data_IF_917858528850
#
_entry.id   IF_917858528850
#
_cell.length_a   1.000
_cell.length_b   1.000
_cell.length_c   1.000
_cell.angle_alpha   90.00
_cell.angle_beta   90.00
_cell.angle_gamma   90.00
#
_symmetry.space_group_name_H-M   'P 1'
#
loop_
_entity.id
_entity.type
_entity.pdbx_description
1 polymer ?
#
# COMPACT_ATOMS: atom_id res chain seq x y z
N UNK A 1 -23.25 -28.48 -9.05
CA UNK A 1 -22.80 -28.52 -7.24
C UNK A 1 -22.42 -27.35 -6.45
N UNK A 2 -20.79 -27.90 -7.27
CA UNK A 2 -19.97 -27.14 -6.22
C UNK A 2 -20.10 -26.00 -6.43
N UNK A 3 -20.13 -25.04 -7.09
CA UNK A 3 -20.54 -22.98 -7.32
C UNK A 3 -21.99 -22.50 -7.10
N UNK A 4 -22.82 -23.77 -6.32
CA UNK A 4 -23.97 -23.61 -5.56
C UNK A 4 -23.69 -23.66 -4.04
N UNK A 5 -22.77 -24.37 -3.56
CA UNK A 5 -22.23 -24.76 -2.41
C UNK A 5 -21.63 -23.55 -1.84
N UNK A 6 -20.65 -23.51 -2.53
CA UNK A 6 -19.72 -22.33 -2.57
C UNK A 6 -20.31 -21.08 -1.92
N UNK A 7 -21.51 -20.26 -3.01
CA UNK A 7 -22.26 -19.16 -2.58
C UNK A 7 -23.36 -19.03 -1.51
N UNK A 8 -23.47 -20.32 -1.26
CA UNK A 8 -24.84 -20.64 -0.51
C UNK A 8 -24.35 -20.55 1.26
N UNK A 9 -23.13 -21.58 1.24
CA UNK A 9 -22.47 -21.95 2.58
C UNK A 9 -21.13 -21.21 3.06
N UNK A 10 -19.98 -20.97 2.30
CA UNK A 10 -18.90 -20.46 2.23
C UNK A 10 -19.03 -19.15 2.29
N UNK A 11 -19.45 -18.39 1.36
CA UNK A 11 -19.41 -17.42 1.41
C UNK A 11 -19.87 -16.31 2.46
N UNK A 12 -21.44 -16.75 2.79
CA UNK A 12 -21.68 -16.16 4.18
C UNK A 12 -20.75 -16.37 5.36
N UNK A 13 -20.84 -17.53 5.05
CA UNK A 13 -20.07 -17.99 6.69
C UNK A 13 -18.84 -17.26 6.62
N UNK A 14 -17.75 -17.01 5.60
CA UNK A 14 -16.80 -16.13 5.51
C UNK A 14 -17.34 -14.93 6.02
N UNK A 15 -18.13 -13.99 5.34
CA UNK A 15 -18.76 -13.09 5.78
C UNK A 15 -18.91 -12.69 7.03
N UNK A 16 -20.00 -13.66 7.90
CA UNK A 16 -20.39 -13.48 9.16
C UNK A 16 -19.13 -13.83 9.88
N UNK A 17 -18.08 -14.54 10.08
CA UNK A 17 -17.29 -14.76 10.73
C UNK A 17 -16.31 -13.48 10.82
N UNK A 18 -15.97 -12.94 9.76
CA UNK A 18 -15.02 -11.58 9.56
C UNK A 18 -15.44 -10.49 10.42
N UNK A 19 -16.71 -10.40 10.17
CA UNK A 19 -17.91 -9.20 10.75
C UNK A 19 -17.95 -9.36 12.35
N UNK A 20 -17.98 -10.99 12.69
CA UNK A 20 -18.33 -11.18 13.61
C UNK A 20 -17.01 -10.72 14.62
N UNK A 21 -15.55 -11.65 13.96
CA UNK A 21 -14.30 -10.98 14.68
C UNK A 21 -13.58 -9.67 15.09
N UNK A 22 -14.26 -8.83 13.42
CA UNK A 22 -13.90 -7.21 13.43
C UNK A 22 -15.02 -6.78 14.82
N UNK A 23 -15.77 -6.96 14.88
CA UNK A 23 -17.01 -6.66 16.23
C UNK A 23 -16.05 -6.52 17.14
N UNK A 24 -16.10 -7.97 17.15
CA UNK A 24 -15.46 -8.34 18.74
C UNK A 24 -14.01 -7.56 19.07
N UNK A 25 -13.03 -7.53 17.75
CA UNK A 25 -11.60 -6.49 17.89
C UNK A 25 -12.20 -4.85 18.17
N UNK A 26 -12.98 -4.44 17.53
CA UNK A 26 -13.61 -2.99 18.07
C UNK A 26 -14.25 -2.82 19.06
N UNK A 27 -15.10 -3.50 19.50
CA UNK A 27 -15.44 -3.27 21.51
C UNK A 27 -13.68 -3.86 22.24
N UNK A 28 -13.07 -4.42 21.58
CA UNK A 28 -11.74 -4.25 22.32
C UNK A 28 -11.36 -2.99 22.75
N UNK A 29 -10.80 -2.56 21.26
CA UNK A 29 -10.09 -1.39 20.59
C UNK A 29 -11.16 0.05 21.50
N UNK A 30 -12.46 0.06 21.78
CA UNK A 30 -13.12 0.70 22.41
C UNK A 30 -12.88 0.95 24.04
N UNK A 31 -12.28 0.04 24.26
CA UNK A 31 -11.55 0.27 26.19
C UNK A 31 -10.17 0.60 25.84
N UNK A 32 -9.79 1.41 25.19
CA UNK A 32 -8.21 2.17 24.57
C UNK A 32 -8.67 3.62 24.61
N UNK A 33 -8.00 4.25 25.45
CA UNK A 33 -8.53 5.93 25.35
C UNK A 33 -8.08 6.23 24.00
N UNK A 34 -7.35 6.29 23.29
CA UNK A 34 -7.22 6.36 21.65
C UNK A 34 -6.11 5.01 20.89
N UNK A 35 -6.61 5.17 19.66
CA UNK A 35 -5.25 3.87 18.98
C UNK A 35 -4.90 4.85 17.72
N UNK A 36 -3.56 4.14 17.39
CA UNK A 36 -2.86 4.71 16.10
C UNK A 36 -3.29 3.68 15.25
N UNK A 37 -3.26 3.75 14.17
CA UNK A 37 -3.98 3.18 12.65
C UNK A 37 -2.61 3.31 11.89
N UNK A 38 -3.13 2.37 10.48
CA UNK A 38 -1.69 2.37 9.32
C UNK A 38 -3.17 2.14 8.02
N UNK A 39 -2.45 2.94 7.16
CA UNK A 39 -3.64 2.51 6.06
C UNK A 39 -3.02 2.65 4.47
N UNK A 40 -3.35 1.80 3.79
CA UNK A 40 -2.78 1.40 2.19
C UNK A 40 -3.88 0.65 1.35
N UNK A 41 -3.49 1.45 0.33
CA UNK A 41 -4.50 0.71 -0.88
C UNK A 41 -3.52 -0.47 -2.07
N UNK A 42 -4.34 -1.22 -1.87
CA UNK A 42 -3.71 -2.35 -3.18
C UNK A 42 -4.92 -2.45 -4.37
N UNK A 43 -4.61 -1.94 -5.45
CA UNK A 43 -5.01 -2.22 -6.93
C UNK A 43 -5.12 -3.77 -7.65
N UNK A 44 -6.09 -4.05 -7.84
CA UNK A 44 -6.09 -5.73 -8.12
C UNK A 44 -4.85 -5.75 -9.78
N UNK A 45 -5.21 -4.46 -10.64
CA UNK A 45 -4.51 -4.38 -11.96
C UNK A 45 -3.43 -2.61 -11.55
N UNK A 46 -2.19 -2.62 -12.28
CA UNK A 46 -1.29 -2.00 -12.47
C UNK A 46 -1.91 -0.71 -13.15
N UNK A 47 -2.04 0.18 -13.22
CA UNK A 47 -2.46 1.10 -13.76
C UNK A 47 -3.94 2.27 -13.84
N UNK A 48 -4.25 2.77 -14.22
CA UNK A 48 -5.87 3.81 -14.48
C UNK A 48 -7.00 2.92 -14.56
N UNK A 49 -6.66 2.13 -15.14
CA UNK A 49 -7.75 0.98 -15.58
C UNK A 49 -7.91 -0.80 -14.30
N UNK A 50 -7.50 -0.18 -13.10
CA UNK A 50 -7.77 -1.30 -12.12
C UNK A 50 -9.43 -1.60 -11.65
N UNK A 51 -9.92 -2.22 -12.14
CA UNK A 51 -11.65 -2.87 -11.26
C UNK A 51 -11.89 -2.51 -10.11
N UNK A 52 -11.12 -3.17 -9.07
CA UNK A 52 -11.20 -3.16 -7.83
C UNK A 52 -10.06 -2.98 -7.06
N UNK A 53 -10.04 -1.72 -6.21
CA UNK A 53 -8.87 -1.62 -4.94
C UNK A 53 -9.39 -1.76 -3.63
N UNK A 54 -8.56 -2.68 -3.09
CA UNK A 54 -8.62 -3.00 -1.45
C UNK A 54 -7.89 -2.30 -0.55
N UNK A 55 -8.50 -1.46 0.39
CA UNK A 55 -8.21 -0.33 1.42
C UNK A 55 -7.90 -1.42 2.49
N UNK A 56 -6.86 -1.36 3.18
CA UNK A 56 -6.50 -2.06 4.55
C UNK A 56 -6.46 -0.90 5.63
N UNK A 57 -7.17 -0.86 6.52
CA UNK A 57 -6.88 -0.35 7.76
C UNK A 57 -6.10 -1.41 8.76
N UNK A 58 -4.99 -0.92 9.55
CA UNK A 58 -4.67 -2.06 10.67
C UNK A 58 -4.36 -1.03 11.97
N UNK A 59 -4.63 -1.46 12.91
CA UNK A 59 -4.41 -1.39 13.99
C UNK A 59 -2.55 -1.52 14.65
N UNK A 60 -1.68 -0.12 14.66
CA UNK A 60 -0.73 0.05 14.46
C UNK A 60 0.39 -1.11 15.78
N UNK A 61 -0.31 -1.02 17.04
CA UNK A 61 0.12 -1.63 18.17
C UNK A 61 0.26 -3.21 18.32
N UNK A 62 -0.91 -3.34 17.52
CA UNK A 62 -1.33 -4.93 17.76
C UNK A 62 -0.71 -5.86 16.64
N UNK A 63 -0.87 -4.58 15.40
CA UNK A 63 -0.26 -5.17 14.32
C UNK A 63 -1.67 -5.96 13.16
N UNK A 64 -2.80 -6.05 14.30
CA UNK A 64 -3.56 -6.79 13.33
C UNK A 64 -4.34 -5.85 12.54
N UNK A 65 -5.06 -6.49 11.25
CA UNK A 65 -5.67 -5.95 10.39
C UNK A 65 -7.47 -5.86 10.92
N UNK A 66 -7.94 -4.28 11.43
CA UNK A 66 -9.00 -3.81 11.56
C UNK A 66 -10.03 -3.97 10.63
N UNK A 67 -9.22 -3.16 9.81
CA UNK A 67 -10.70 -3.34 8.39
C UNK A 67 -10.16 -3.62 6.74
N UNK A 68 -11.06 -3.83 5.95
CA UNK A 68 -10.92 -4.05 4.61
C UNK A 68 -11.54 -3.82 3.84
N UNK A 69 -11.90 -2.65 3.11
CA UNK A 69 -12.70 -1.96 1.90
C UNK A 69 -12.70 -2.43 0.47
N UNK A 70 -13.41 -3.18 0.34
CA UNK A 70 -13.36 -3.37 -1.43
C UNK A 70 -14.00 -2.14 -1.75
N UNK A 71 -13.74 -1.48 -2.58
CA UNK A 71 -14.23 -0.64 -3.97
C UNK A 71 -13.76 -1.31 -5.05
N UNK A 72 -14.47 -0.75 -6.03
CA UNK A 72 -15.08 -1.02 -7.55
C UNK A 72 -14.76 0.39 -7.89
N UNK A 73 -14.01 0.52 -9.16
CA UNK A 73 -13.77 1.49 -10.08
C UNK A 73 -15.10 2.52 -10.48
N UNK A 74 -16.01 1.83 -10.82
CA UNK A 74 -17.57 2.54 -11.24
C UNK A 74 -18.07 3.17 -10.04
N UNK A 75 -17.37 3.08 -8.54
CA UNK A 75 -18.73 3.55 -7.83
C UNK A 75 -18.24 5.09 -6.89
N UNK A 76 -17.07 5.14 -7.99
CA UNK A 76 -16.01 6.18 -7.70
C UNK A 76 -15.31 7.04 -8.55
N UNK A 77 -16.19 7.26 -9.65
CA UNK A 77 -15.55 7.31 -11.07
C UNK A 77 -14.42 7.36 -11.15
N UNK A 78 -13.19 6.13 -11.08
CA UNK A 78 -12.25 5.93 -11.37
C UNK A 78 -11.11 5.06 -10.71
N UNK A 79 -10.25 4.23 -11.13
CA UNK A 79 -9.02 3.64 -10.02
C UNK A 79 -8.56 4.38 -9.05
N UNK A 80 -8.37 6.29 -9.29
CA UNK A 80 -7.71 6.88 -8.88
C UNK A 80 -8.48 7.31 -7.56
N UNK A 81 -9.93 7.35 -7.09
CA UNK A 81 -10.79 7.41 -6.18
C UNK A 81 -10.50 6.60 -5.32
N UNK A 82 -10.79 5.37 -5.66
CA UNK A 82 -10.83 4.37 -4.87
C UNK A 82 -10.03 4.18 -3.44
N UNK A 83 -8.91 4.75 -3.32
CA UNK A 83 -8.11 4.94 -2.02
C UNK A 83 -8.52 5.77 -1.12
N UNK A 84 -9.08 6.92 -1.38
CA UNK A 84 -9.88 7.75 -0.55
C UNK A 84 -10.98 7.62 -0.18
N UNK A 85 -12.31 6.85 -0.98
CA UNK A 85 -12.77 6.37 -0.23
C UNK A 85 -13.21 5.07 0.30
N UNK A 86 -12.22 4.39 -0.05
CA UNK A 86 -11.63 2.89 1.12
C UNK A 86 -11.37 3.49 2.43
N UNK A 87 -10.45 4.37 2.41
CA UNK A 87 -10.33 5.48 3.91
C UNK A 87 -11.03 5.82 4.56
N UNK A 88 -12.23 6.51 3.94
CA UNK A 88 -13.34 7.24 4.02
C UNK A 88 -14.13 6.23 4.78
N UNK A 89 -14.64 5.29 3.81
CA UNK A 89 -15.43 4.07 4.69
C UNK A 89 -14.77 3.25 6.32
N UNK A 90 -13.33 3.35 5.72
CA UNK A 90 -12.84 2.35 7.11
C UNK A 90 -12.31 3.92 8.64
N UNK A 91 -12.77 5.32 8.54
CA UNK A 91 -12.84 5.72 9.13
C UNK A 91 -14.00 6.03 9.53
N UNK A 92 -15.06 6.22 9.24
CA UNK A 92 -16.31 6.16 9.21
C UNK A 92 -17.04 5.10 10.42
N UNK A 93 -16.49 3.83 9.28
CA UNK A 93 -16.79 2.66 10.44
C UNK A 93 -16.16 3.09 11.74
N UNK A 94 -14.97 3.33 11.95
CA UNK A 94 -14.22 3.71 13.18
C UNK A 94 -14.85 4.70 14.17
N UNK A 95 -15.72 5.68 13.77
CA UNK A 95 -16.83 6.79 13.93
C UNK A 95 -17.67 6.09 14.32
N UNK A 96 -18.52 5.49 13.73
CA UNK A 96 -19.82 4.81 13.99
C UNK A 96 -19.34 3.80 14.94
N UNK A 97 -18.47 3.01 15.71
CA UNK A 97 -18.33 2.43 16.33
C UNK A 97 -17.49 3.37 18.01
N UNK A 98 -17.80 4.43 17.53
CA UNK A 98 -17.28 5.43 18.80
C UNK A 98 -15.63 5.28 19.24
N UNK A 99 -14.74 5.16 18.52
CA UNK A 99 -13.45 4.96 18.81
C UNK A 99 -12.65 5.42 18.38
N UNK A 100 -11.42 6.12 19.51
CA UNK A 100 -11.49 7.31 19.03
C UNK A 100 -9.72 7.16 18.56
N UNK A 101 -9.61 7.85 17.55
CA UNK A 101 -8.22 7.90 16.51
C UNK A 101 -7.73 9.06 16.99
N UNK A 102 -6.10 8.58 17.36
CA UNK A 102 -4.87 9.23 17.97
C UNK A 102 -4.15 10.36 16.53
N UNK A 103 -3.70 9.47 15.23
CA UNK A 103 -3.13 9.75 14.26
C UNK A 103 -3.41 8.36 13.26
N UNK A 104 -3.22 8.36 12.20
CA UNK A 104 -2.86 7.40 10.89
C UNK A 104 -1.43 7.35 10.10
N UNK A 105 -1.31 6.65 10.07
CA UNK A 105 0.06 6.57 9.37
C UNK A 105 -0.27 5.80 7.63
N UNK A 106 -0.04 7.18 6.75
CA UNK A 106 -0.04 6.38 5.23
C UNK A 106 0.54 6.91 4.06
N UNK A 107 0.96 6.68 3.14
CA UNK A 107 1.68 7.28 1.85
C UNK A 107 1.12 8.60 1.55
N UNK A 108 2.09 9.62 0.82
CA UNK A 108 1.92 11.11 0.80
C UNK A 108 1.12 10.85 -0.80
N UNK A 109 -0.18 10.53 -0.62
CA UNK A 109 -1.21 10.62 -1.56
C UNK A 109 -1.53 12.39 -1.34
N UNK A 110 -1.96 13.07 -2.14
CA UNK A 110 -2.83 14.60 -2.08
C UNK A 110 -3.91 14.46 -2.00
N UNK A 111 -4.83 13.00 -2.18
CA UNK A 111 -6.53 13.83 -1.94
C UNK A 111 -6.51 13.02 -0.72
N UNK A 112 -5.88 11.65 0.38
CA UNK A 112 -5.20 11.44 1.45
C UNK A 112 -5.26 12.50 2.42
N UNK A 113 -4.41 13.40 1.87
CA UNK A 113 -3.95 14.21 2.73
C UNK A 113 -4.57 15.44 3.19
N UNK A 114 -5.59 16.06 2.21
CA UNK A 114 -6.46 16.77 2.29
C UNK A 114 -7.35 16.54 2.79
N UNK A 115 -8.05 15.42 1.78
CA UNK A 115 -9.27 14.80 3.54
C UNK A 115 -8.89 14.77 4.87
N UNK A 116 -8.12 14.11 5.10
CA UNK A 116 -7.59 13.82 6.52
C UNK A 116 -7.55 15.02 7.53
N UNK A 117 -6.98 16.31 6.26
CA UNK A 117 -7.15 17.31 7.03
C UNK A 117 -8.37 17.90 7.38
N UNK A 118 -9.73 17.85 6.33
CA UNK A 118 -10.56 18.18 6.16
C UNK A 118 -11.68 17.81 7.77
N UNK A 119 -11.02 16.55 7.57
CA UNK A 119 -11.47 15.84 9.04
C UNK A 119 -10.95 15.97 10.61
N UNK A 120 -9.82 17.19 10.31
CA UNK A 120 -8.71 17.28 12.05
C UNK A 120 -8.25 16.09 12.15
N UNK A 121 -8.26 15.10 11.64
CA UNK A 121 -7.26 13.74 11.66
C UNK A 121 -5.76 13.81 11.88
N UNK A 122 -4.76 13.94 12.53
CA UNK A 122 -3.27 13.72 12.40
C UNK A 122 -2.67 12.57 11.64
N UNK A 123 -2.24 13.20 10.48
CA UNK A 123 -1.26 11.83 9.17
C UNK A 123 0.28 12.07 9.43
N UNK A 124 0.72 11.31 9.82
CA UNK A 124 2.09 10.72 9.52
C UNK A 124 2.45 10.13 8.37
N UNK A 125 3.43 10.17 7.89
CA UNK A 125 3.96 9.49 6.95
C UNK A 125 4.80 8.14 7.12
N UNK A 126 4.37 7.05 6.05
CA UNK A 126 5.69 6.03 5.98
C UNK A 126 7.30 6.36 5.74
N UNK A 127 8.26 5.63 7.16
CA UNK A 127 9.48 6.43 6.88
C UNK A 127 10.08 5.33 5.50
N UNK A 128 9.70 4.48 5.46
CA UNK A 128 10.07 3.38 3.81
C UNK A 128 10.02 4.45 2.46
N UNK A 129 8.65 5.14 2.04
CA UNK A 129 8.27 5.58 1.06
C UNK A 129 8.76 6.92 0.90
N UNK A 130 9.64 7.45 1.73
CA UNK A 130 10.26 8.63 2.06
C UNK A 130 11.43 8.68 1.78
N UNK A 131 12.13 7.18 2.59
CA UNK A 131 13.17 7.26 1.58
C UNK A 131 13.15 6.48 0.10
N UNK A 132 12.57 5.58 -0.34
CA UNK A 132 12.56 5.02 -1.77
C UNK A 132 12.11 6.41 -2.60
N UNK A 133 11.29 7.48 -2.32
CA UNK A 133 11.15 8.80 -3.22
C UNK A 133 12.83 9.73 -3.34
N UNK A 134 13.40 9.69 -2.05
CA UNK A 134 14.68 10.50 -1.94
C UNK A 134 15.30 9.54 -2.57
N UNK A 135 15.63 8.32 -2.71
CA UNK A 135 16.75 7.64 -3.51
C UNK A 135 16.26 7.85 -5.22
N UNK A 136 15.35 7.67 -5.27
CA UNK A 136 14.85 8.31 -6.82
C UNK A 136 14.95 9.67 -7.43
N UNK A 137 15.52 10.59 -6.64
CA UNK A 137 15.96 11.78 -6.89
C UNK A 137 17.14 11.47 -7.50
N UNK A 138 17.22 11.51 -8.65
CA UNK A 138 19.04 11.29 -9.04
C UNK A 138 19.83 12.56 -8.44
N UNK A 139 21.19 11.74 -7.84
CA UNK A 139 22.13 12.45 -7.36
C UNK A 139 23.23 12.95 -8.52
N UNK A 140 23.90 13.60 -8.68
CA UNK A 140 25.19 13.62 -9.41
C UNK A 140 26.01 12.07 -9.26
N UNK A 141 26.46 11.46 -10.45
CA UNK A 141 26.92 9.88 -10.18
C UNK A 141 28.08 9.76 -9.65
N UNK A 142 28.74 10.74 -8.93
CA UNK A 142 30.17 10.67 -7.92
C UNK A 142 30.13 10.21 -6.83
N UNK A 143 29.11 10.17 -6.09
CA UNK A 143 29.25 9.54 -4.48
C UNK A 143 28.42 8.73 -3.57
N UNK A 144 28.53 7.03 -4.14
CA UNK A 144 27.43 6.17 -3.04
C UNK A 144 27.57 6.95 -1.87
N UNK A 145 28.51 7.66 -1.37
CA UNK A 145 28.81 7.85 -0.02
C UNK A 145 27.29 8.82 0.09
N UNK A 146 26.48 9.46 -0.56
CA UNK A 146 25.00 10.51 -0.23
C UNK A 146 24.41 9.77 0.12
N UNK A 147 24.21 8.71 -0.71
CA UNK A 147 22.82 7.38 -0.42
C UNK A 147 22.70 6.54 1.05
N UNK A 148 24.16 6.37 1.33
CA UNK A 148 23.83 5.44 2.46
C UNK A 148 23.96 6.58 3.67
N UNK A 149 24.24 7.85 3.83
CA UNK A 149 23.83 9.21 5.12
C UNK A 149 22.12 9.37 4.91
N UNK A 150 22.07 9.32 3.67
CA UNK A 150 20.18 9.60 3.60
C UNK A 150 19.36 8.52 4.25
N UNK A 151 19.55 7.28 3.86
CA UNK A 151 18.60 6.53 4.98
C UNK A 151 19.20 6.14 6.24
N UNK A 152 20.09 6.78 6.65
CA UNK A 152 20.52 6.94 8.38
C UNK A 152 19.86 8.19 8.84
N UNK A 153 19.87 9.17 7.90
CA UNK A 153 19.33 10.25 8.25
C UNK A 153 17.39 10.38 8.49
N UNK A 154 17.12 9.67 7.42
CA UNK A 154 15.93 9.45 7.39
C UNK A 154 15.32 8.31 8.68
N UNK A 155 15.82 7.39 8.82
CA UNK A 155 15.79 7.04 10.59
C UNK A 155 16.49 7.31 11.76
N UNK A 156 17.25 8.38 11.61
CA UNK A 156 17.61 9.10 12.72
C UNK A 156 16.86 10.08 13.07
N UNK A 157 15.99 10.92 11.94
CA UNK A 157 14.82 11.84 11.83
C UNK A 157 13.32 11.32 12.62
N UNK A 158 13.09 10.01 11.93
CA UNK A 158 12.01 9.20 12.23
C UNK A 158 12.10 8.76 14.04
N UNK A 159 13.57 8.60 14.62
CA UNK A 159 13.52 8.66 16.08
C UNK A 159 12.82 9.40 17.04
N UNK A 160 12.69 10.95 16.62
CA UNK A 160 12.35 11.95 17.00
C UNK A 160 11.03 12.20 17.26
N UNK A 161 10.28 12.71 18.07
CA UNK A 161 8.59 12.79 18.14
C UNK A 161 8.20 14.19 17.96
N UNK A 162 8.93 15.17 17.78
CA UNK A 162 8.94 16.67 17.16
C UNK A 162 9.25 16.69 15.87
N UNK A 163 8.32 17.82 15.50
CA UNK A 163 8.40 17.84 13.66
C UNK A 163 10.04 18.69 13.51
N UNK A 164 10.18 19.46 14.40
CA UNK A 164 11.46 20.71 14.80
C UNK A 164 12.78 19.53 14.44
N UNK A 165 12.66 18.76 15.23
CA UNK A 165 13.83 17.99 15.48
C UNK A 165 13.61 17.15 14.55
N UNK A 166 12.72 16.71 13.88
CA UNK A 166 13.18 15.62 12.74
C UNK A 166 13.43 16.63 11.65
N UNK A 167 13.09 17.63 11.65
CA UNK A 167 13.77 18.51 10.55
C UNK A 167 14.78 19.19 10.59
N UNK A 168 15.85 19.54 12.22
CA UNK A 168 17.12 19.41 12.03
C UNK A 168 17.85 18.15 12.16
N UNK A 169 17.54 17.06 12.46
CA UNK A 169 18.56 15.67 12.15
C UNK A 169 18.11 15.94 10.56
N UNK A 170 17.41 15.63 10.01
CA UNK A 170 17.56 16.17 8.54
C UNK A 170 18.03 16.61 7.56
N UNK A 171 17.99 18.13 8.20
CA UNK A 171 19.15 19.55 7.26
C UNK A 171 20.31 19.33 7.68
N UNK A 172 20.58 18.28 9.00
CA UNK A 172 21.96 18.19 9.46
C UNK A 172 22.43 17.45 8.71
N UNK A 173 21.71 16.34 7.80
CA UNK A 173 22.84 15.97 6.77
C UNK A 173 23.51 16.13 6.03
N UNK A 174 23.38 17.56 5.55
CA UNK A 174 23.76 18.68 4.51
C UNK A 174 25.49 18.92 5.33
N UNK A 175 25.01 19.02 6.47
CA UNK A 175 26.77 19.13 7.10
C UNK A 175 27.18 17.91 7.24
N UNK A 176 26.95 16.93 7.72
CA UNK A 176 27.34 15.53 7.39
C UNK A 176 27.97 15.04 6.31
N UNK A 177 27.79 15.21 5.32
CA UNK A 177 28.32 15.17 3.64
C UNK A 177 29.51 16.09 3.35
N UNK A 178 29.58 16.98 4.23
CA UNK A 178 30.84 17.78 4.65
C UNK A 178 32.02 17.51 5.69
N UNK A 179 31.57 16.23 6.44
CA UNK A 179 31.88 15.80 7.50
C UNK A 179 32.04 16.44 8.41
N UNK A 180 31.04 17.59 8.59
CA UNK A 180 30.80 18.66 9.96
C UNK A 180 29.65 17.67 10.41
N UNK A 181 29.96 17.14 11.78
CA UNK A 181 28.84 17.04 12.89
C UNK A 181 28.49 17.51 13.94
N UNK A 182 28.82 18.74 14.02
CA UNK A 182 28.43 20.15 14.59
C UNK A 182 27.33 21.14 14.01
N UNK A 183 26.35 20.89 14.37
CA UNK A 183 25.50 22.25 14.08
C UNK A 183 24.93 22.98 14.80
N UNK A 184 24.90 24.09 14.34
CA UNK A 184 24.11 25.81 14.75
C UNK A 184 22.70 25.91 15.11
N UNK A 185 21.80 24.17 14.96
CA UNK A 185 20.33 23.86 15.58
C UNK A 185 20.43 23.59 16.84
N UNK A 186 19.75 24.19 17.30
CA UNK A 186 19.28 23.55 18.92
C UNK A 186 18.59 22.19 19.18
N UNK A 187 17.81 22.32 18.23
CA UNK A 187 16.99 21.08 18.11
C UNK A 187 18.44 20.25 17.93
N UNK A 188 19.17 19.86 17.28
CA UNK A 188 20.28 18.92 17.16
C UNK A 188 21.56 19.41 16.71
N UNK A 189 22.28 19.65 17.74
CA UNK A 189 23.70 20.29 17.90
C UNK A 189 24.38 19.34 17.83
N UNK A 190 24.60 18.10 17.62
CA UNK A 190 25.45 17.21 17.10
C UNK A 190 25.34 16.01 16.96
N UNK A 191 25.91 15.37 16.01
CA UNK A 191 25.45 13.81 15.41
C UNK A 191 25.45 12.86 16.70
N UNK A 192 25.02 11.95 16.81
CA UNK A 192 24.66 11.20 17.29
C UNK A 192 25.33 9.42 17.08
N UNK A 193 26.55 9.79 16.96
CA UNK A 193 27.45 8.67 16.65
C UNK A 193 28.66 9.01 17.22
N UNK A 194 30.23 8.04 17.28
CA UNK A 194 31.10 8.06 17.07
C UNK A 194 31.88 8.66 16.24
N UNK A 195 32.74 9.72 15.98
CA UNK A 195 33.38 10.48 14.91
C UNK A 195 33.98 9.63 14.14
N UNK A 196 33.74 8.72 13.09
CA UNK A 196 34.50 7.77 11.81
C UNK A 196 34.73 9.03 11.30
N UNK A 197 35.56 9.91 11.50
CA UNK A 197 36.61 10.53 10.64
C UNK A 197 37.49 9.80 9.76
N UNK A 198 37.14 9.24 8.39
CA UNK A 198 38.05 9.59 7.23
C UNK A 198 38.46 10.68 6.99
N UNK A 199 39.88 11.14 7.41
CA UNK A 199 40.67 11.93 7.10
C UNK A 199 40.35 12.62 5.52
N UNK A 200 39.95 11.98 4.65
CA UNK A 200 40.53 11.64 3.04
C UNK A 200 39.63 12.80 2.24
N UNK A 201 39.70 13.99 2.14
CA UNK A 201 38.57 15.00 2.08
C UNK A 201 38.19 14.67 0.57
N UNK A 202 39.19 13.96 -0.06
CA UNK A 202 37.92 13.36 -1.56
C UNK A 202 36.87 12.92 -1.23
N UNK A 203 36.24 12.16 -0.20
CA UNK A 203 35.21 11.57 0.10
C UNK A 203 34.36 12.64 0.50
N UNK A 204 34.48 13.41 0.62
CA UNK A 204 33.15 14.41 1.43
C UNK A 204 33.00 15.58 0.25
N UNK A 205 32.04 16.16 0.38
CA UNK A 205 31.44 17.28 -0.54
C UNK A 205 32.28 18.76 -0.01
N UNK A 206 32.90 19.84 -1.23
CA UNK A 206 33.39 20.47 -0.87
C UNK A 206 32.50 21.63 -0.39
N UNK A 207 32.82 22.72 0.88
CA UNK A 207 31.84 23.71 0.59
C UNK A 207 31.77 24.79 -0.52
N UNK A 208 30.69 25.25 -0.72
CA UNK A 208 30.66 25.82 -1.85
C UNK A 208 30.58 25.18 -3.13
N UNK A 209 30.52 24.01 -3.39
CA UNK A 209 30.73 23.25 -4.88
C UNK A 209 28.78 23.64 -5.30
N UNK A 210 29.17 23.13 -6.53
CA UNK A 210 27.64 23.16 -7.04
C UNK A 210 27.08 21.77 -6.87
N UNK A 211 27.69 20.44 -7.14
CA UNK A 211 27.49 19.63 -6.17
C UNK A 211 26.38 19.72 -5.16
N UNK A 212 27.03 20.25 -4.29
CA UNK A 212 26.81 20.36 -2.52
C UNK A 212 25.44 21.48 -2.58
N UNK A 213 25.13 22.26 -3.64
CA UNK A 213 24.30 23.55 -3.66
C UNK A 213 23.10 22.68 -4.36
N UNK A 214 23.25 21.67 -5.05
CA UNK A 214 21.94 20.50 -6.06
C UNK A 214 21.39 19.77 -4.80
N UNK A 215 22.30 19.00 -4.20
CA UNK A 215 21.92 18.53 -3.35
C UNK A 215 21.02 19.46 -2.02
N UNK A 216 21.39 20.10 -1.50
CA UNK A 216 20.93 20.96 -0.50
C UNK A 216 19.51 21.41 -1.25
N UNK A 217 19.80 22.18 -2.13
CA UNK A 217 18.01 22.40 -2.86
C UNK A 217 17.30 21.39 -2.77
N UNK A 218 17.39 20.21 -2.94
CA UNK A 218 16.42 19.16 -2.81
C UNK A 218 16.04 18.74 -1.34
N UNK A 219 17.16 18.65 -0.64
CA UNK A 219 16.78 18.11 0.80
C UNK A 219 16.27 19.48 1.93
N UNK A 220 16.15 20.33 1.04
CA UNK A 220 15.96 21.81 2.25
C UNK A 220 14.10 22.11 1.32
N UNK A 221 14.37 21.54 0.25
CA UNK A 221 12.70 21.90 -0.60
C UNK A 221 11.84 22.05 0.74
N UNK A 222 11.06 22.95 0.60
CA UNK A 222 9.78 23.33 1.49
C UNK A 222 8.40 22.03 2.06
N UNK A 223 8.22 21.27 0.92
CA UNK A 223 7.80 20.39 0.52
C UNK A 223 8.53 19.01 1.25
N UNK A 224 9.64 18.78 1.18
CA UNK A 224 10.11 17.63 1.71
C UNK A 224 10.80 17.70 2.91
N UNK A 225 10.75 18.91 3.50
CA UNK A 225 10.82 19.32 5.18
C UNK A 225 9.49 19.27 5.72
N UNK A 226 8.53 19.75 4.72
CA UNK A 226 6.81 19.45 5.68
C UNK A 226 6.87 18.10 6.06
N UNK A 227 7.13 17.12 4.76
CA UNK A 227 7.12 15.82 4.72
C UNK A 227 8.16 15.26 6.04
N UNK A 228 9.13 15.35 6.04
CA UNK A 228 10.21 15.01 6.90
C UNK A 228 9.77 15.17 8.46
N UNK A 229 8.85 16.51 8.90
CA UNK A 229 8.21 17.25 9.71
C UNK A 229 7.37 15.63 10.03
N UNK A 230 6.37 15.10 9.53
CA UNK A 230 5.29 14.48 9.51
C UNK A 230 6.00 13.18 9.43
N UNK A 231 6.90 12.27 9.36
CA UNK A 231 7.61 11.28 9.48
C UNK A 231 6.74 10.35 11.07
N UNK A 232 6.27 8.86 10.97
CA UNK A 232 6.17 8.10 11.92
C UNK A 232 7.18 8.05 12.34
N UNK A 233 7.45 8.31 13.90
CA UNK A 233 8.19 8.05 14.87
C UNK A 233 7.57 6.66 15.61
N UNK A 234 7.13 5.81 15.98
CA UNK A 234 6.14 4.95 17.03
C UNK A 234 6.44 4.02 15.68
N UNK A 235 5.71 3.92 14.83
CA UNK A 235 4.84 2.53 13.91
C UNK A 235 5.29 3.05 12.50
N UNK A 236 5.80 1.32 11.86
CA UNK A 236 6.29 1.46 10.33
C UNK A 236 5.13 0.88 9.91
N UNK A 237 4.53 0.79 8.66
CA UNK A 237 3.83 0.41 7.62
C UNK A 237 4.44 -1.38 7.11
N UNK A 238 5.33 -1.64 7.88
CA UNK A 238 5.99 -2.80 6.95
C UNK A 238 4.77 -4.25 7.30
N UNK A 239 4.27 -4.26 8.63
CA UNK A 239 2.94 -5.16 8.48
C UNK A 239 2.32 -4.94 7.67
N UNK A 240 1.86 -4.24 7.38
CA UNK A 240 1.06 -3.65 5.94
C UNK A 240 1.31 -4.25 4.67
N UNK A 241 2.53 -4.01 4.43
CA UNK A 241 3.36 -4.63 3.18
C UNK A 241 3.16 -6.07 3.05
N UNK A 242 3.72 -6.98 4.56
CA UNK A 242 3.74 -8.14 4.83
C UNK A 242 2.45 -9.03 4.10
N UNK A 243 0.96 -8.02 4.87
CA UNK A 243 -0.28 -8.14 4.94
C UNK A 243 -0.71 -8.58 3.26
N UNK A 244 -0.52 -7.46 2.43
CA UNK A 244 -0.22 -7.28 1.11
C UNK A 244 0.66 -8.82 0.01
N UNK A 245 1.66 -8.95 0.74
CA UNK A 245 2.33 -10.24 0.39
C UNK A 245 1.29 -11.86 0.65
N UNK A 246 0.78 -11.54 1.84
CA UNK A 246 -0.57 -12.45 1.84
C UNK A 246 -1.68 -12.85 1.22
N UNK A 247 -2.22 -11.36 0.83
CA UNK A 247 -3.40 -11.06 -0.63
C UNK A 247 -3.08 -11.53 -1.59
N UNK A 248 -2.09 -11.74 -2.39
CA UNK A 248 -1.42 -12.22 -3.39
C UNK A 248 -1.66 -14.28 -3.20
N UNK A 249 -1.92 -14.73 -1.87
CA UNK A 249 -1.85 -16.01 -2.13
C UNK A 249 -3.37 -16.29 -2.14
N UNK A 250 -4.07 -15.46 -1.60
CA UNK A 250 -5.53 -15.63 -1.46
C UNK A 250 -6.05 -14.99 -2.61
N UNK A 251 -5.80 -14.30 -2.86
CA UNK A 251 -6.55 -13.53 -4.48
C UNK A 251 -5.35 -13.17 -4.84
N UNK A 252 -4.54 -13.91 -6.18
CA UNK A 252 -3.39 -13.57 -7.48
C UNK A 252 -4.20 -12.15 -7.88
N UNK A 253 -3.43 -11.94 -8.86
CA UNK A 253 -3.75 -10.86 -9.86
C UNK A 253 -4.26 -11.68 -10.78
N UNK A 254 -3.68 -12.84 -11.32
CA UNK A 254 -4.17 -13.72 -13.00
C UNK A 254 -5.31 -13.98 -12.61
N UNK A 255 -6.06 -13.92 -11.79
CA UNK A 255 -7.17 -14.85 -11.42
C UNK A 255 -8.58 -13.60 -11.18
N UNK A 256 -9.85 -13.54 -12.49
CA UNK A 256 -10.36 -12.63 -11.94
C UNK A 256 -11.68 -13.30 -10.98
N UNK A 257 -12.13 -12.09 -10.00
CA UNK A 257 -12.87 -13.03 -8.95
C UNK A 257 -14.36 -11.94 -9.19
N UNK A 258 -15.43 -12.61 -8.58
CA UNK A 258 -16.69 -11.27 -8.02
C UNK A 258 -16.47 -10.88 -7.37
N UNK A 259 -17.01 -9.62 -7.15
CA UNK A 259 -17.07 -8.53 -5.81
C UNK A 259 -17.00 -9.15 -4.37
N UNK A 260 -17.91 -10.20 -4.59
CA UNK A 260 -18.36 -11.68 -3.31
C UNK A 260 -17.33 -11.98 -3.01
N UNK A 261 -16.71 -12.62 -4.03
CA UNK A 261 -15.71 -13.49 -3.84
C UNK A 261 -13.92 -12.84 -3.93
N UNK A 262 -14.06 -11.88 -3.90
CA UNK A 262 -12.67 -10.61 -3.75
C UNK A 262 -12.94 -10.55 -2.17
N UNK A 263 -14.09 -10.15 -2.14
CA UNK A 263 -14.07 -9.67 -0.48
C UNK A 263 -14.00 -10.78 0.41
N UNK A 264 -14.68 -12.08 0.36
CA UNK A 264 -14.29 -13.07 1.20
C UNK A 264 -12.93 -13.50 1.22
N UNK A 265 -12.13 -13.65 -0.04
CA UNK A 265 -10.72 -14.07 -0.06
C UNK A 265 -9.91 -12.97 0.57
N UNK A 266 -10.46 -11.40 0.36
CA UNK A 266 -9.35 -10.55 1.65
C UNK A 266 -9.88 -10.89 2.72
N UNK A 267 -10.92 -11.04 3.15
CA UNK A 267 -11.46 -11.43 4.73
C UNK A 267 -10.43 -12.80 5.38
N UNK A 268 -10.98 -13.84 4.64
CA UNK A 268 -9.86 -14.99 4.46
C UNK A 268 -8.06 -14.98 4.71
N UNK A 269 -8.00 -13.59 3.93
CA UNK A 269 -6.20 -13.05 4.31
C UNK A 269 -5.96 -12.61 5.67
N UNK A 270 -6.97 -11.56 5.83
CA UNK A 270 -7.62 -10.73 7.02
C UNK A 270 -7.09 -11.58 9.00
N UNK A 271 -7.89 -12.55 8.28
CA UNK A 271 -8.19 -13.92 9.55
C UNK A 271 -6.91 -14.06 9.77
N UNK A 272 -6.52 -15.11 8.34
CA UNK A 272 -5.08 -15.83 8.44
C UNK A 272 -4.15 -14.94 8.72
N UNK A 273 -3.99 -13.77 8.63
CA UNK A 273 -2.81 -12.65 9.19
C UNK A 273 -2.61 -12.41 10.62
N UNK A 274 -4.17 -11.83 10.73
CA UNK A 274 -4.36 -11.72 12.18
C UNK A 274 -4.02 -12.18 13.20
N UNK A 275 -4.20 -13.69 12.55
CA UNK A 275 -3.92 -15.10 13.59
C UNK A 275 -2.42 -15.41 13.81
N UNK A 276 -1.73 -14.84 13.09
CA UNK A 276 -0.26 -15.36 12.36
C UNK A 276 0.80 -14.08 12.81
N UNK A 277 0.25 -13.37 13.08
CA UNK A 277 1.15 -11.80 12.97
C UNK A 277 2.23 -11.79 13.85
N UNK A 278 1.45 -11.68 15.33
CA UNK A 278 2.71 -12.24 16.25
C UNK A 278 3.02 -13.47 16.65
N UNK A 279 3.31 -14.49 15.55
CA UNK A 279 3.85 -15.32 16.15
C UNK A 279 5.70 -15.02 16.54
N UNK A 280 5.79 -16.00 17.46
CA UNK A 280 6.93 -16.12 18.31
C UNK A 280 7.99 -17.00 17.67
N UNK A 281 9.73 -16.17 17.76
CA UNK A 281 10.27 -17.07 17.00
C UNK A 281 10.73 -18.41 17.97
N UNK A 282 11.28 -19.36 16.13
CA UNK A 282 11.03 -20.88 16.83
C UNK A 282 12.63 -20.84 17.51
N UNK A 283 12.32 -22.01 18.62
CA UNK A 283 13.64 -22.19 19.29
C UNK A 283 13.75 -23.69 19.41
N UNK A 284 15.01 -23.91 18.81
CA UNK A 284 15.23 -25.36 19.41
C UNK A 284 16.65 -25.76 20.44
N UNK A 285 16.73 -26.80 21.27
CA UNK A 285 16.90 -26.86 22.75
C UNK A 285 17.40 -25.66 23.58
N UNK A 286 16.33 -24.62 23.69
CA UNK A 286 16.65 -23.47 24.38
C UNK A 286 17.25 -22.32 23.21
N UNK A 287 17.79 -22.43 22.23
CA UNK A 287 18.22 -21.89 21.15
C UNK A 287 17.45 -20.97 20.06
N UNK A 288 17.67 -19.75 19.63
CA UNK A 288 16.27 -19.21 18.87
C UNK A 288 17.24 -19.29 17.47
N UNK A 289 16.01 -19.86 16.48
CA UNK A 289 16.70 -20.23 15.62
C UNK A 289 16.77 -19.32 13.99
N UNK A 290 17.38 -19.23 13.68
CA UNK A 290 17.53 -18.02 12.22
C UNK A 290 18.13 -18.97 11.18
N UNK A 291 17.67 -18.52 9.93
CA UNK A 291 17.73 -18.61 8.42
C UNK A 291 19.04 -17.53 8.33
N UNK A 292 19.87 -18.18 7.30
CA UNK A 292 20.37 -17.44 6.39
C UNK A 292 20.01 -17.14 5.02
N UNK A 293 19.61 -15.91 4.76
CA UNK A 293 18.98 -15.07 4.09
C UNK A 293 20.20 -14.30 2.69
N UNK A 294 20.57 -14.50 1.49
CA UNK A 294 21.21 -13.23 1.04
C UNK A 294 20.00 -12.68 0.07
N UNK A 295 19.56 -11.23 0.27
CA UNK A 295 18.90 -10.27 0.11
C UNK A 295 19.86 -9.93 -1.46
N UNK A 296 19.06 -9.37 -1.99
CA UNK A 296 19.87 -9.33 -3.77
C UNK A 296 20.50 -7.91 -3.37
N UNK A 297 19.72 -7.01 -2.91
CA UNK A 297 20.55 -5.58 -2.81
C UNK A 297 22.05 -5.72 -1.78
N UNK A 298 22.00 -6.70 -1.22
CA UNK A 298 23.46 -6.64 -0.39
C UNK A 298 24.34 -7.53 -1.20
N UNK A 299 23.99 -7.76 -2.41
CA UNK A 299 24.92 -8.08 -3.60
C UNK A 299 26.10 -9.46 -3.16
N UNK A 300 25.47 -10.45 -2.18
CA UNK A 300 25.96 -11.49 -2.05
C UNK A 300 26.23 -11.75 -0.79
N UNK A 301 26.32 -10.89 0.28
CA UNK A 301 25.89 -10.70 1.20
C UNK A 301 24.91 -11.20 2.10
N UNK A 302 25.34 -12.31 3.60
CA UNK A 302 24.30 -12.60 4.03
C UNK A 302 23.30 -11.85 4.98
N UNK A 303 22.44 -12.07 5.52
CA UNK A 303 21.73 -11.81 6.57
C UNK A 303 21.32 -12.63 7.33
N UNK A 304 20.87 -12.84 8.83
CA UNK A 304 20.08 -13.05 9.65
C UNK A 304 18.99 -13.08 9.72
N UNK A 305 18.14 -14.03 9.46
CA UNK A 305 16.60 -13.85 9.76
C UNK A 305 15.63 -14.73 10.94
N UNK A 306 15.01 -14.29 11.77
CA UNK A 306 14.20 -15.03 12.48
C UNK A 306 13.83 -16.05 11.98
N UNK A 307 13.59 -17.14 12.36
CA UNK A 307 12.70 -17.91 11.82
C UNK A 307 11.44 -18.38 13.01
N UNK A 308 10.51 -17.81 12.80
CA UNK A 308 9.34 -17.61 13.22
C UNK A 308 8.37 -19.60 13.18
N UNK A 309 7.85 -19.65 14.48
CA UNK A 309 6.93 -21.24 14.75
C UNK A 309 5.92 -21.16 13.42
N UNK A 310 5.64 -22.64 13.43
CA UNK A 310 4.74 -23.16 12.52
C UNK A 310 3.33 -22.08 12.50
N UNK A 311 3.13 -21.25 11.22
CA UNK A 311 1.52 -21.15 10.76
C UNK A 311 0.67 -21.81 11.50
N UNK A 312 -0.57 -21.28 12.08
CA UNK A 312 -1.74 -21.47 12.51
C UNK A 312 -2.94 -21.51 11.74
N UNK A 313 -3.66 -22.10 11.86
CA UNK A 313 -5.15 -22.29 10.78
C UNK A 313 -5.85 -22.20 11.71
N UNK A 314 -6.16 -21.86 12.97
CA UNK A 314 -7.36 -21.97 14.40
C UNK A 314 -8.14 -21.03 13.44
N UNK A 315 -8.50 -20.24 12.85
CA UNK A 315 -9.36 -19.73 11.91
C UNK A 315 -10.77 -20.09 11.37
N UNK A 316 -9.61 -21.34 9.88
CA UNK A 316 -10.26 -22.38 9.45
C UNK A 316 -10.88 -23.53 10.15
N UNK A 317 -10.77 -23.75 11.14
CA UNK A 317 -11.32 -24.95 12.18
C UNK A 317 -12.46 -24.11 12.79
N UNK A 318 -12.14 -23.12 13.13
CA UNK A 318 -13.88 -22.11 13.48
C UNK A 318 -14.39 -21.97 12.31
N UNK A 319 -14.10 -21.78 11.34
CA UNK A 319 -15.07 -21.19 9.92
C UNK A 319 -15.97 -22.51 9.35
N UNK A 320 -14.84 -23.92 9.66
CA UNK A 320 -15.13 -25.10 9.62
C UNK A 320 -16.89 -25.52 10.24
N UNK A 321 -16.37 -25.21 12.18
CA UNK A 321 -17.39 -25.58 13.11
C UNK A 321 -18.83 -25.05 12.15
N UNK A 322 -18.70 -23.23 12.16
CA UNK A 322 -19.47 -22.45 11.72
C UNK A 322 -20.44 -22.99 10.93
N UNK A 323 -19.70 -23.03 9.82
CA UNK A 323 -20.33 -23.82 8.78
C UNK A 323 -21.18 -25.50 9.13
N UNK A 324 -20.39 -26.15 9.69
CA UNK A 324 -21.09 -27.45 9.82
C UNK A 324 -22.34 -27.15 10.87
N UNK A 325 -22.52 -26.68 12.17
CA UNK A 325 -23.11 -26.39 12.98
C UNK A 325 -24.42 -25.37 13.00
N UNK A 326 -23.76 -24.59 12.30
CA UNK A 326 -25.17 -23.29 12.10
C UNK A 326 -25.57 -23.22 10.58
N UNK A 327 -24.33 -22.68 10.03
CA UNK A 327 -25.06 -22.46 8.52
C UNK A 327 -25.62 -23.87 7.13
N UNK A 328 -25.54 -24.49 8.20
CA UNK A 328 -25.88 -25.73 7.32
C UNK A 328 -27.37 -26.03 7.87
N UNK A 329 -27.11 -25.76 8.71
CA UNK A 329 -28.97 -25.59 9.72
C UNK A 329 -29.59 -25.02 9.34
N UNK A 330 -29.29 -23.60 9.42
CA UNK A 330 -29.83 -22.14 8.70
C UNK A 330 -29.59 -21.26 7.84
N UNK A 331 -28.83 -21.88 6.13
CA UNK A 331 -28.59 -21.44 5.80
C UNK A 331 -28.68 -19.63 4.75
N UNK A 332 -30.29 -19.40 5.28
CA UNK A 332 -31.11 -18.34 4.75
C UNK A 332 -30.42 -17.21 5.66
N UNK A 333 -30.31 -17.49 6.93
CA UNK A 333 -30.11 -16.45 7.93
C UNK A 333 -28.68 -15.63 7.38
N UNK A 334 -27.49 -16.35 6.83
CA UNK A 334 -26.23 -16.23 6.66
C UNK A 334 -25.93 -15.49 5.29
N UNK A 335 -27.06 -16.13 4.51
CA UNK A 335 -27.15 -15.47 3.60
C UNK A 335 -28.12 -14.26 3.03
N UNK A 336 -29.25 -13.74 3.73
CA UNK A 336 -29.72 -12.99 3.60
C UNK A 336 -28.45 -11.29 4.47
N UNK A 337 -27.69 -11.80 5.69
CA UNK A 337 -26.97 -11.17 6.25
C UNK A 337 -25.77 -10.97 4.79
N UNK A 338 -25.54 -11.61 3.93
CA UNK A 338 -24.41 -11.31 3.13
C UNK A 338 -25.27 -10.50 1.60
N UNK A 339 -26.40 -10.70 1.69
CA UNK A 339 -27.03 -9.74 0.71
C UNK A 339 -27.46 -8.18 1.05
N UNK A 340 -26.89 -8.00 2.06
CA UNK A 340 -26.91 -6.90 2.88
C UNK A 340 -25.72 -5.79 2.32
N UNK A 341 -24.36 -6.21 2.06
CA UNK A 341 -23.72 -6.13 1.18
C UNK A 341 -24.02 -5.50 0.02
N UNK A 342 -23.84 -4.48 -0.18
CA UNK A 342 -23.87 -3.37 -1.21
C UNK A 342 -22.81 -3.91 -2.34
N UNK A 343 -23.49 -4.73 -3.33
CA UNK A 343 -22.45 -5.10 -4.59
C UNK A 343 -22.43 -3.52 -5.92
N UNK A 344 -21.96 -3.46 -6.07
CA UNK A 344 -22.08 -2.57 -7.19
C UNK A 344 -22.18 -3.29 -8.73
N UNK A 345 -22.99 -2.20 -9.38
CA UNK A 345 -23.17 -3.16 -10.78
C UNK A 345 -21.80 -3.01 -11.94
N UNK A 346 -22.18 -4.50 -12.62
CA UNK A 346 -20.83 -4.26 -13.55
C UNK A 346 -20.51 -3.28 -14.70
N UNK A 347 -18.86 -3.32 -14.74
CA UNK A 347 -18.64 -2.08 -15.30
C UNK A 347 -19.18 -1.78 -16.56
N UNK A 348 -19.64 -2.74 -17.23
CA UNK A 348 -20.03 -2.75 -18.45
C UNK A 348 -21.61 -1.84 -18.62
N UNK A 349 -22.17 -2.13 -17.13
CA UNK A 349 -23.70 -1.92 -16.77
C UNK A 349 -24.41 -0.18 -17.45
N UNK A 350 -23.17 0.95 -17.77
CA UNK A 350 -22.93 2.18 -17.77
C UNK A 350 -23.22 2.14 -19.25
N UNK A 351 -23.00 1.53 -20.17
CA UNK A 351 -22.46 1.41 -21.78
C UNK A 351 -24.02 0.51 -22.08
N UNK A 352 -23.56 1.48 -23.40
CA UNK A 352 -24.78 1.01 -24.26
C UNK A 352 -24.62 -0.52 -24.53
N UNK A 353 -25.68 -1.57 -24.87
CA UNK A 353 -25.27 -3.21 -25.22
C UNK A 353 -25.74 -3.02 -26.50
N UNK A 354 -25.16 -3.20 -27.42
CA UNK A 354 -24.87 -3.75 -28.84
C UNK A 354 -25.52 -5.33 -28.63
N UNK A 355 -26.31 -5.54 -29.79
CA UNK A 355 -27.10 -6.56 -30.07
C UNK A 355 -25.91 -7.80 -30.17
N UNK A 356 -26.49 -8.92 -29.59
CA UNK A 356 -25.18 -9.99 -29.76
C UNK A 356 -24.87 -9.88 -31.36
N UNK A 357 -26.27 -10.15 -32.54
CA UNK A 357 -25.89 -10.52 -33.64
C UNK A 357 -24.76 -9.36 -34.46
N UNK A 358 -25.01 -8.02 -33.86
CA UNK A 358 -24.27 -6.85 -34.65
C UNK A 358 -23.16 -6.92 -33.91
N UNK A 359 -22.53 -7.65 -33.44
CA UNK A 359 -21.06 -8.16 -32.47
C UNK A 359 -20.70 -9.34 -33.30
N UNK A 360 -21.20 -10.07 -33.32
CA UNK A 360 -20.95 -11.31 -34.40
C UNK A 360 -20.52 -10.66 -36.12
N UNK A 361 -21.68 -10.22 -36.57
CA UNK A 361 -21.73 -9.51 -37.92
C UNK A 361 -20.55 -8.69 -37.76
N UNK A 362 -19.79 -7.64 -36.49
CA UNK A 362 -18.81 -6.79 -36.96
C UNK A 362 -17.23 -7.23 -36.46
N UNK A 363 -17.45 -8.58 -35.87
CA UNK A 363 -16.54 -9.55 -35.68
C UNK A 363 -15.99 -10.52 -37.40
N UNK A 364 -16.93 -11.07 -37.83
CA UNK A 364 -17.21 -11.97 -39.11
C UNK A 364 -16.46 -10.78 -39.73
N UNK A 365 -16.51 -9.52 -39.77
CA UNK A 365 -16.36 -8.59 -41.22
C UNK A 365 -15.09 -8.28 -41.12
N UNK A 366 -14.39 -7.90 -39.95
CA UNK A 366 -13.17 -7.60 -39.83
C UNK A 366 -11.95 -8.65 -40.28
N UNK A 367 -12.63 -9.98 -40.52
CA UNK A 367 -11.66 -11.09 -41.06
C UNK A 367 -11.96 -11.11 -42.51
N UNK A 368 -12.89 -10.75 -42.99
CA UNK A 368 -13.64 -10.96 -44.50
C UNK A 368 -13.02 -9.64 -45.42
N UNK A 369 -12.10 -8.81 -44.70
CA UNK A 369 -11.79 -7.80 -45.36
C UNK A 369 -10.60 -7.98 -46.39
N UNK A 370 -9.45 -9.16 -45.16
CA UNK A 370 -8.37 -9.53 -45.68
C UNK A 370 -8.06 -10.50 -46.78
N UNK A 371 -8.91 -11.10 -47.36
CA UNK A 371 -9.38 -11.78 -48.68
C UNK A 371 -10.02 -11.08 -49.54
N UNK A 372 -9.60 -10.60 -50.86
CA UNK A 372 -9.99 -10.08 -51.83
C UNK A 372 -9.25 -8.34 -52.47
N UNK A 373 -8.02 -8.71 -53.07
CA UNK A 373 -7.33 -7.92 -53.41
C UNK A 373 -8.26 -7.74 -54.96
N UNK A 374 -7.39 -6.82 -55.79
CA UNK A 374 -5.97 -5.84 -55.77
C UNK A 374 -6.21 -4.34 -55.99
N UNK A 375 -5.96 -3.68 -55.58
CA UNK A 375 -5.39 -2.06 -55.79
C UNK A 375 -6.51 -1.14 -56.72
N UNK A 376 -7.31 -0.99 -56.02
CA UNK A 376 -8.12 0.90 -57.14
C UNK A 376 -8.34 1.72 -56.17
N UNK A 377 -7.71 3.00 -55.78
CA UNK A 377 -7.60 4.01 -55.19
C UNK A 377 -8.78 4.65 -55.03
N UNK A 378 -9.37 4.53 -53.58
CA UNK A 378 -9.92 5.67 -53.59
C UNK A 378 -9.93 6.59 -52.54
N UNK A 379 -9.67 7.67 -52.42
CA UNK A 379 -9.36 9.01 -51.27
C UNK A 379 -10.62 8.92 -50.79
N UNK A 380 -10.13 8.77 -49.34
CA UNK A 380 -10.92 8.77 -48.16
C UNK A 380 -10.45 10.47 -47.83
N UNK A 381 -11.42 11.46 -47.67
CA UNK A 381 -11.02 12.90 -47.41
C UNK A 381 -10.83 12.94 -45.57
N UNK A 382 -10.34 13.30 -45.18
CA UNK A 382 -9.95 13.69 -44.09
C UNK A 382 -10.92 14.71 -43.18
N UNK A 383 -11.91 14.19 -42.63
CA UNK A 383 -12.47 14.90 -41.43
C UNK A 383 -11.77 14.87 -40.30
N UNK A 384 -11.12 15.37 -39.66
CA UNK A 384 -10.36 15.62 -39.04
C UNK A 384 -11.91 16.07 -37.85
N UNK A 385 -11.78 15.32 -37.10
CA UNK A 385 -12.41 15.70 -35.44
C UNK A 385 -10.89 15.96 -35.03
N UNK A 386 -10.89 16.91 -34.07
CA UNK A 386 -9.98 17.85 -33.29
C UNK A 386 -10.78 16.98 -32.01
N UNK A 387 -9.47 16.22 -31.18
CA UNK A 387 -9.13 15.59 -30.18
C UNK A 387 -8.66 16.72 -29.09
N UNK A 388 -9.45 17.03 -27.62
CA UNK A 388 -9.00 17.86 -26.97
C UNK A 388 -7.21 17.17 -26.47
N UNK A 389 -6.20 18.92 -26.48
CA UNK A 389 -5.04 17.61 -25.97
C UNK A 389 -4.95 17.66 -25.03
N UNK A 390 -4.20 16.76 -24.44
CA UNK A 390 -3.99 15.93 -23.18
C UNK A 390 -2.62 16.08 -22.98
N UNK A 391 -1.26 17.17 -22.19
CA UNK A 391 -0.07 16.96 -21.93
C UNK A 391 0.93 15.84 -22.09
N UNK A 392 1.56 15.97 -23.21
CA UNK A 392 2.66 14.52 -23.10
C UNK A 392 3.39 15.24 -21.93
N UNK A 393 4.42 13.68 -21.41
CA UNK A 393 5.27 13.46 -20.79
C UNK A 393 5.83 12.45 -21.33
N UNK A 394 7.48 12.85 -21.93
CA UNK A 394 8.29 11.76 -22.98
C UNK A 394 8.67 10.57 -22.26
N UNK A 395 8.63 9.51 -23.37
CA UNK A 395 10.02 8.92 -23.90
C UNK A 395 10.71 7.84 -22.68
N UNK A 396 10.83 6.71 -22.80
CA UNK A 396 11.32 5.64 -22.68
C UNK A 396 12.06 4.88 -23.65
N UNK A 397 13.29 5.15 -24.12
CA UNK A 397 13.86 5.01 -25.60
C UNK A 397 14.73 3.60 -24.94
N UNK A 398 13.88 2.27 -25.52
CA UNK A 398 14.44 0.78 -25.36
C UNK A 398 15.54 0.37 -25.94
N UNK A 399 16.48 0.48 -25.47
CA UNK A 399 17.78 -0.06 -25.72
C UNK A 399 18.02 -1.70 -25.10
N UNK A 400 17.62 -2.19 -26.78
CA UNK A 400 18.74 -3.58 -26.64
C UNK A 400 19.79 -3.92 -26.31
N UNK A 401 20.25 -4.93 -25.20
CA UNK A 401 21.20 -5.70 -25.66
C UNK A 401 21.60 -6.68 -24.29
#
# INVERSE_FOLDING_TARGET
MEKTALKIVLEPAIYHKWTTDQQLFLEELKKKDKIAVGGDMRADSPGHSAKFGSYTLMELESEKILDIQLVQSNEVGGSFYMEKEGLRRSLDLLQDNNINLDYIVTDRHTQVKTFLRGRNITQYYDVWHMEKVIKRQRMPADKEVVCCHQESHVLAASSSKTGPEKVAKWTSLINHIQNVHTHDDPEFPKCAHPEKVSRDPSKWFQPGSLALYKVEKLLVNKRVLGDVSKLSSDHQTSSLEAFHSVVIRFAPKSVVFPFVGMMCRLYLAGMHFNENVKRAQATSKGKALFKVAYPKYKKGKPTAKPVKTKPTFGYVTELMRLVFNEVFAEPGRFVDQLKSVPVPEDLSAQHEKVSKDEVIAAHVSRFSRAVGGPDQGTETQHTAHQDPETPGVSGVQRMME
#
